data_IF_060524486613
#
_entry.id   IF_060524486613
#
_cell.length_a   1.000
_cell.length_b   1.000
_cell.length_c   1.000
_cell.angle_alpha   90.00
_cell.angle_beta   90.00
_cell.angle_gamma   90.00
#
_symmetry.space_group_name_H-M   'P 1'
#
loop_
_entity.id
_entity.type
_entity.pdbx_description
1 polymer ?
#
# COMPACT_ATOMS: atom_id res chain seq x y z
N UNK A 1 -2.19 -17.29 -7.17
CA UNK A 1 -3.55 -16.91 -6.58
C UNK A 1 -3.85 -15.86 -7.58
N UNK A 2 -5.33 -15.60 -7.84
CA UNK A 2 -6.15 -14.67 -7.92
C UNK A 2 -6.34 -13.53 -6.95
N UNK A 3 -6.28 -12.23 -7.77
CA UNK A 3 -6.62 -11.42 -6.59
C UNK A 3 -8.27 -11.44 -5.87
N UNK A 4 -8.90 -12.14 -6.14
CA UNK A 4 -10.20 -13.04 -5.13
C UNK A 4 -9.36 -13.51 -4.11
N UNK A 5 -8.69 -14.75 -4.02
CA UNK A 5 -8.02 -15.79 -3.06
C UNK A 5 -7.04 -15.09 -2.63
N UNK A 6 -6.49 -13.61 -2.99
CA UNK A 6 -5.84 -13.38 -1.69
C UNK A 6 -6.80 -12.12 -0.76
N UNK A 7 -7.38 -11.31 -1.35
CA UNK A 7 -8.49 -10.77 -0.28
C UNK A 7 -8.46 -11.30 -0.13
N UNK A 8 -9.98 -12.52 -0.24
CA UNK A 8 -10.50 -13.48 1.01
C UNK A 8 -9.58 -14.06 2.12
N UNK A 9 -8.29 -14.65 1.47
CA UNK A 9 -7.48 -15.13 2.29
C UNK A 9 -7.01 -14.11 3.47
N UNK A 10 -7.18 -12.49 3.16
CA UNK A 10 -6.74 -11.60 4.23
C UNK A 10 -7.84 -11.16 5.40
N UNK A 11 -8.90 -11.32 4.28
CA UNK A 11 -10.44 -11.13 5.30
C UNK A 11 -10.73 -12.02 5.93
N UNK A 12 -9.97 -13.08 6.03
CA UNK A 12 -9.84 -14.55 6.72
C UNK A 12 -9.45 -14.30 7.87
N UNK A 13 -8.15 -14.03 7.57
CA UNK A 13 -7.23 -13.64 8.76
C UNK A 13 -7.54 -12.35 9.96
N UNK A 14 -7.94 -11.51 9.00
CA UNK A 14 -8.18 -10.24 9.58
C UNK A 14 -9.46 -9.36 9.71
N UNK A 15 -10.62 -9.76 10.62
CA UNK A 15 -11.92 -9.79 11.12
C UNK A 15 -12.32 -8.37 10.32
N UNK A 16 -13.85 -7.94 9.94
CA UNK A 16 -14.06 -6.81 9.05
C UNK A 16 -14.21 -5.76 10.30
N UNK A 17 -14.13 -5.90 11.56
CA UNK A 17 -13.90 -5.31 12.85
C UNK A 17 -12.48 -4.72 13.08
N UNK A 18 -11.47 -5.79 13.32
CA UNK A 18 -10.26 -5.67 12.89
C UNK A 18 -9.32 -4.82 11.77
N UNK A 19 -10.14 -5.04 10.82
CA UNK A 19 -9.64 -3.97 9.77
C UNK A 19 -10.77 -2.76 9.52
N UNK A 20 -11.24 -2.34 9.97
CA UNK A 20 -11.99 -1.24 9.96
C UNK A 20 -11.57 -0.30 11.19
N UNK A 21 -11.04 -1.11 12.40
CA UNK A 21 -10.15 -0.62 13.58
C UNK A 21 -8.77 -0.30 12.97
N UNK A 22 -7.66 -1.10 12.51
CA UNK A 22 -6.58 -0.44 12.31
C UNK A 22 -6.83 0.55 11.72
N UNK A 23 -7.61 0.59 9.95
CA UNK A 23 -7.50 2.54 10.01
C UNK A 23 -7.97 3.11 10.38
N UNK A 24 -8.83 2.96 11.39
CA UNK A 24 -9.50 3.79 12.60
C UNK A 24 -8.40 4.66 13.19
N UNK A 25 -7.48 3.84 13.67
CA UNK A 25 -6.56 3.69 14.52
C UNK A 25 -5.01 5.03 13.60
N UNK A 26 -5.25 4.29 12.43
CA UNK A 26 -4.05 4.87 11.50
C UNK A 26 -4.68 6.29 11.66
N UNK A 27 -5.85 6.60 11.31
CA UNK A 27 -6.43 7.74 10.97
C UNK A 27 -6.37 9.04 12.10
N UNK A 28 -6.24 8.53 13.23
CA UNK A 28 -6.54 8.91 14.36
C UNK A 28 -4.72 9.73 15.19
N UNK A 29 -4.00 8.21 14.76
CA UNK A 29 -2.61 9.03 15.19
C UNK A 29 -1.94 10.36 14.05
N UNK A 30 -2.68 9.54 12.84
CA UNK A 30 -2.24 10.69 11.40
C UNK A 30 -2.75 11.77 12.12
N UNK A 31 -3.65 12.08 12.30
CA UNK A 31 -4.47 13.29 12.63
C UNK A 31 -3.39 13.82 13.91
N UNK A 32 -3.81 13.30 14.89
CA UNK A 32 -2.57 13.59 16.24
C UNK A 32 -1.59 13.96 16.32
N UNK A 33 -0.30 13.68 14.79
CA UNK A 33 0.70 13.32 14.51
C UNK A 33 1.32 13.13 15.37
N UNK A 34 0.65 11.50 15.77
CA UNK A 34 1.21 10.65 16.75
C UNK A 34 2.12 9.19 16.40
N UNK A 35 2.92 10.05 15.63
CA UNK A 35 3.77 8.99 14.52
C UNK A 35 4.81 8.02 15.27
N UNK A 36 4.77 8.09 16.80
CA UNK A 36 5.48 6.78 17.36
C UNK A 36 4.47 5.31 17.28
N UNK A 37 3.09 6.27 17.89
CA UNK A 37 2.47 4.33 17.83
C UNK A 37 1.52 4.59 16.27
N UNK A 38 1.92 5.00 15.14
CA UNK A 38 1.01 4.79 13.92
C UNK A 38 2.50 3.94 13.08
N UNK A 39 3.44 4.24 13.75
CA UNK A 39 4.39 3.30 13.41
C UNK A 39 3.79 1.74 13.40
N UNK A 40 3.84 1.29 14.60
CA UNK A 40 3.21 -0.23 14.47
C UNK A 40 2.41 -0.33 13.36
N UNK A 41 1.01 0.17 13.57
CA UNK A 41 0.13 0.14 12.50
C UNK A 41 0.36 0.36 11.08
N UNK A 42 1.63 0.56 10.17
CA UNK A 42 2.25 1.08 9.35
C UNK A 42 2.81 -0.24 8.98
N UNK A 43 3.35 -1.00 9.78
CA UNK A 43 4.40 -2.22 10.03
C UNK A 43 3.34 -3.15 9.84
N UNK A 44 2.23 -3.55 10.43
CA UNK A 44 1.01 -4.37 9.64
C UNK A 44 0.70 -4.28 8.62
N UNK A 45 0.50 -3.24 8.33
CA UNK A 45 0.27 -2.52 6.77
C UNK A 45 1.12 -3.10 5.57
N UNK A 46 2.28 -2.86 5.53
CA UNK A 46 3.53 -3.08 4.71
C UNK A 46 3.66 -4.62 5.06
N UNK A 47 3.50 -5.59 6.51
CA UNK A 47 3.04 -6.82 6.45
C UNK A 47 2.55 -7.78 5.12
N UNK A 48 1.33 -6.64 4.95
CA UNK A 48 0.26 -7.72 4.38
C UNK A 48 0.20 -7.01 3.12
N UNK A 49 0.70 -5.41 3.04
CA UNK A 49 1.36 -5.31 0.85
C UNK A 49 2.26 -6.29 0.79
N UNK A 50 3.70 -6.88 1.87
CA UNK A 50 4.30 -7.49 1.18
C UNK A 50 4.09 -8.86 0.97
N UNK A 51 2.71 -9.31 1.53
CA UNK A 51 2.56 -10.89 1.02
C UNK A 51 1.29 -10.61 -0.09
N UNK A 52 0.97 -9.50 -0.28
CA UNK A 52 -0.08 -8.91 -1.91
C UNK A 52 0.99 -8.92 -2.91
N UNK A 53 2.19 -8.51 -2.98
CA UNK A 53 3.16 -8.18 -3.99
C UNK A 53 3.76 -9.63 -4.18
N UNK A 54 3.94 -10.37 -3.17
CA UNK A 54 4.74 -11.55 -3.70
C UNK A 54 3.73 -12.33 -3.90
N UNK A 55 2.23 -12.55 -3.66
CA UNK A 55 1.19 -13.29 -4.51
C UNK A 55 0.31 -12.64 -5.60
N UNK A 56 0.47 -11.35 -5.89
CA UNK A 56 0.28 -11.02 -7.04
C UNK A 56 1.37 -11.22 -8.17
N UNK A 57 2.72 -11.84 -7.85
CA UNK A 57 3.51 -12.11 -8.86
C UNK A 57 4.42 -10.24 -9.07
N UNK A 58 4.39 -9.80 -8.60
CA UNK A 58 4.88 -8.22 -8.45
C UNK A 58 6.11 -8.48 -8.22
N UNK A 59 7.40 -8.60 -9.03
CA UNK A 59 8.41 -8.07 -8.79
C UNK A 59 8.66 -6.47 -9.25
N UNK A 60 9.05 -5.77 -8.20
CA UNK A 60 9.22 -4.14 -8.51
C UNK A 60 9.83 -4.21 -9.87
N UNK A 61 9.11 -3.49 -11.27
CA UNK A 61 9.25 -3.31 -12.58
C UNK A 61 10.11 -2.30 -12.72
N UNK A 62 11.53 -2.76 -13.33
CA UNK A 62 12.63 -2.16 -13.92
C UNK A 62 12.15 -1.52 -15.27
N UNK A 63 11.17 -0.95 -15.35
CA UNK A 63 10.00 -0.26 -16.71
C UNK A 63 8.46 -0.07 -15.76
N UNK A 64 8.87 1.07 -15.85
CA UNK A 64 7.48 1.85 -15.11
C UNK A 64 5.95 1.76 -16.21
N UNK A 65 6.15 1.17 -17.06
CA UNK A 65 4.92 0.99 -18.57
C UNK A 65 4.32 0.03 -18.02
N UNK A 66 4.87 -1.24 -17.37
CA UNK A 66 4.18 -2.44 -16.58
C UNK A 66 3.70 -2.10 -14.88
N UNK A 67 3.02 -1.23 -15.14
CA UNK A 67 2.48 -0.35 -13.92
C UNK A 67 1.08 -1.45 -13.28
N UNK A 68 1.40 -2.60 -12.66
CA UNK A 68 -0.19 -3.43 -12.24
C UNK A 68 -0.63 -2.41 -10.53
N UNK A 69 -1.62 -2.06 -10.81
CA UNK A 69 -2.20 -0.99 -9.72
C UNK A 69 -3.17 -2.39 -8.64
N UNK A 70 -2.51 -3.50 -8.90
CA UNK A 70 -3.49 -4.75 -8.55
C UNK A 70 -3.27 -4.63 -7.04
N UNK A 71 -2.17 -4.71 -6.09
CA UNK A 71 -1.82 -4.52 -5.00
C UNK A 71 -2.75 -3.90 -4.00
N UNK A 72 -2.59 -2.27 -4.82
CA UNK A 72 -3.00 -1.22 -4.20
C UNK A 72 -4.79 -1.21 -3.82
N UNK A 73 -5.51 -1.53 -5.19
CA UNK A 73 -6.63 -2.30 -5.43
C UNK A 73 -6.62 -3.26 -4.16
N UNK A 74 -5.97 -4.28 -4.11
CA UNK A 74 -6.57 -5.11 -3.18
C UNK A 74 -6.31 -4.87 -1.90
N UNK A 75 -5.56 -3.49 -1.53
CA UNK A 75 -5.57 -2.81 -0.16
C UNK A 75 -6.69 -2.34 0.29
N UNK A 76 -7.17 -1.38 -0.90
CA UNK A 76 -8.63 -0.88 -1.22
C UNK A 76 -9.72 -1.48 -1.06
N UNK A 77 -9.89 -2.36 -1.29
CA UNK A 77 -10.72 -3.84 -1.44
C UNK A 77 -10.87 -4.67 0.06
N UNK A 78 -9.86 -4.64 0.66
CA UNK A 78 -9.69 -5.01 2.27
C UNK A 78 -9.79 -4.00 2.78
N UNK A 79 -9.40 -3.00 2.97
CA UNK A 79 -9.13 -1.78 4.42
C UNK A 79 -10.06 -0.66 3.66
N UNK A 80 -10.96 -1.03 4.79
CA UNK A 80 -12.05 0.39 4.41
C UNK A 80 -11.01 1.89 4.62
N UNK A 81 -11.38 2.85 3.58
CA UNK A 81 -10.86 4.40 3.77
C UNK A 81 -9.06 4.46 3.58
N UNK A 82 -8.68 2.98 3.24
CA UNK A 82 -7.38 3.24 3.42
C UNK A 82 -6.40 4.12 2.25
N UNK A 83 -7.09 4.75 1.56
CA UNK A 83 -7.07 5.86 0.64
C UNK A 83 -6.92 7.02 1.43
N UNK A 84 -7.27 7.36 2.21
CA UNK A 84 -7.52 7.94 3.18
C UNK A 84 -6.05 8.56 4.19
N UNK A 85 -5.06 7.24 4.20
CA UNK A 85 -4.59 7.49 4.89
C UNK A 85 -2.90 7.46 4.41
N UNK A 86 -1.94 8.17 5.29
CA UNK A 86 -0.59 8.69 4.92
C UNK A 86 0.21 7.59 4.30
N UNK A 87 0.06 6.24 4.63
CA UNK A 87 0.84 5.10 4.20
C UNK A 87 0.29 4.90 2.87
N UNK A 88 -1.49 5.51 2.46
CA UNK A 88 -1.32 4.69 1.39
C UNK A 88 -0.76 5.84 -0.03
N UNK A 89 -1.22 6.99 0.81
CA UNK A 89 -0.29 8.17 -0.31
C UNK A 89 1.19 7.72 -0.23
N UNK A 90 1.89 7.28 0.54
CA UNK A 90 2.90 7.44 0.50
C UNK A 90 3.37 6.11 -0.46
N UNK A 91 2.77 4.77 -0.05
CA UNK A 91 3.29 3.74 -1.24
C UNK A 91 2.63 3.99 -2.65
N UNK A 92 1.62 4.83 -3.26
CA UNK A 92 1.26 5.60 -4.51
C UNK A 92 2.24 6.47 -4.65
N UNK A 93 3.10 6.85 -4.14
CA UNK A 93 3.80 7.91 -4.44
C UNK A 93 5.27 7.09 -4.48
N UNK A 94 5.91 6.10 -3.79
CA UNK A 94 7.01 5.11 -4.36
C UNK A 94 6.53 5.10 -5.33
N UNK A 95 5.51 4.24 -5.58
CA UNK A 95 5.23 3.39 -7.00
C UNK A 95 5.20 4.56 -8.76
N UNK A 96 4.58 5.66 -8.29
CA UNK A 96 4.48 6.95 -9.10
C UNK A 96 5.78 7.79 -8.86
N UNK A 97 6.45 7.87 -7.72
CA UNK A 97 8.03 8.91 -8.26
C UNK A 97 8.93 7.95 -8.99
N UNK A 98 8.81 6.75 -8.97
CA UNK A 98 9.79 6.22 -10.29
C UNK A 98 9.86 6.54 -11.37
N UNK A 99 8.62 6.95 -11.47
CA UNK A 99 7.85 8.10 -13.23
C UNK A 99 9.11 8.96 -13.20
N UNK A 100 8.88 9.72 -11.98
CA UNK A 100 9.18 11.28 -12.46
C UNK A 100 11.16 11.56 -12.81
N UNK A 101 12.06 10.52 -12.31
CA UNK A 101 13.33 10.25 -12.65
C UNK A 101 14.12 9.78 -13.40
N UNK A 102 13.27 10.08 -14.67
CA UNK A 102 13.65 10.34 -15.90
C UNK A 102 13.39 11.67 -16.78
N UNK A 103 13.51 12.53 -16.44
CA UNK A 103 13.62 13.38 -17.02
C UNK A 103 14.88 14.74 -15.94
N UNK A 104 15.87 14.53 -16.28
CA UNK A 104 17.09 15.13 -17.14
C UNK A 104 18.13 14.66 -16.89
N UNK A 105 19.12 14.12 -17.70
CA UNK A 105 20.10 13.37 -18.00
C UNK A 105 20.96 13.05 -19.43
N UNK A 106 20.27 14.13 -20.04
CA UNK A 106 21.01 14.34 -21.53
C UNK A 106 20.67 15.99 -21.56
N UNK A 107 21.14 16.29 -21.16
CA UNK A 107 21.49 17.99 -21.63
C UNK A 107 22.41 18.84 -20.89
N UNK A 108 23.95 18.52 -21.25
CA UNK A 108 24.92 19.52 -21.61
C UNK A 108 26.24 18.05 -21.42
N UNK A 109 26.55 18.10 -22.22
CA UNK A 109 27.48 18.84 -23.66
C UNK A 109 28.75 18.58 -23.70
#
# INVERSE_FOLDING_TARGET
>A
MTKNEIIETIKSHYSRDLRKQLIKTVLQHEQNKDMQDVEQQYNLLDQIFSYILKNTGWDMPENLKDWNSAPLQIMTEVFPQIESTLWYQDKKLLVSGSIDVKIDDDAKG
#
